data_IF_558607772455
#
_entry.id   IF_558607772455
#
_cell.length_a   1.000
_cell.length_b   1.000
_cell.length_c   1.000
_cell.angle_alpha   90.00
_cell.angle_beta   90.00
_cell.angle_gamma   90.00
#
_symmetry.space_group_name_H-M   'P 1'
#
loop_
_entity.id
_entity.type
_entity.pdbx_description
1 polymer ?
#
# COMPACT_ATOMS: atom_id res chain seq x y z
N UNK A 1 14.90 -18.39 -9.77
CA UNK A 1 14.77 -17.53 -10.52
C UNK A 1 14.50 -15.74 -10.16
N UNK A 2 15.50 -15.04 -10.99
CA UNK A 2 15.73 -14.00 -10.77
C UNK A 2 14.19 -12.63 -10.93
N UNK A 3 14.26 -11.75 -9.92
CA UNK A 3 13.29 -10.42 -9.70
C UNK A 3 12.83 -10.62 -10.91
N UNK A 4 13.43 -10.14 -12.05
CA UNK A 4 13.23 -9.89 -13.29
C UNK A 4 11.93 -10.58 -14.19
N UNK A 5 12.38 -12.03 -14.04
CA UNK A 5 11.62 -13.47 -14.46
C UNK A 5 10.49 -12.90 -13.93
N UNK A 6 10.63 -13.18 -12.49
CA UNK A 6 9.34 -13.52 -11.56
C UNK A 6 8.06 -12.15 -11.89
N UNK A 7 8.82 -10.97 -11.87
CA UNK A 7 7.96 -10.19 -12.35
C UNK A 7 7.16 -10.15 -13.73
N UNK A 8 8.44 -10.52 -14.97
CA UNK A 8 7.62 -10.95 -15.78
C UNK A 8 6.22 -12.24 -16.25
N UNK A 9 6.66 -13.06 -15.22
CA UNK A 9 5.69 -14.19 -15.40
C UNK A 9 4.77 -14.02 -14.38
N UNK A 10 4.22 -12.64 -14.04
CA UNK A 10 3.02 -12.10 -13.24
C UNK A 10 3.01 -12.98 -12.14
N UNK A 11 4.44 -13.69 -11.52
CA UNK A 11 4.13 -14.12 -10.23
C UNK A 11 4.56 -13.10 -9.05
N UNK A 12 5.13 -11.65 -9.23
CA UNK A 12 4.58 -10.81 -8.08
C UNK A 12 3.70 -9.86 -8.40
N UNK A 13 2.67 -9.95 -7.08
CA UNK A 13 1.46 -9.12 -7.32
C UNK A 13 1.58 -7.91 -6.29
N UNK A 14 1.68 -6.79 -6.60
CA UNK A 14 1.92 -5.86 -5.39
C UNK A 14 0.13 -5.97 -4.97
N UNK A 15 -0.63 -5.78 -5.07
CA UNK A 15 -1.63 -5.82 -4.37
C UNK A 15 -1.88 -6.98 -3.76
N UNK A 16 -0.80 -8.10 -3.59
CA UNK A 16 -1.22 -9.17 -2.61
C UNK A 16 0.03 -8.87 -1.24
N UNK A 17 -0.64 -7.82 -0.82
CA UNK A 17 0.12 -7.39 0.27
C UNK A 17 0.40 -8.34 1.77
N UNK A 18 1.33 -8.10 2.59
CA UNK A 18 1.33 -9.23 3.62
C UNK A 18 0.30 -8.63 4.98
N UNK A 19 -0.26 -7.15 4.72
CA UNK A 19 -0.97 -6.98 5.34
C UNK A 19 -2.51 -7.74 6.06
N UNK A 20 -2.58 -8.58 4.74
CA UNK A 20 -3.60 -9.52 4.64
C UNK A 20 -3.61 -10.76 5.08
N UNK A 21 -2.67 -11.18 6.04
CA UNK A 21 -2.43 -11.88 6.64
C UNK A 21 -1.87 -11.64 8.34
N UNK A 22 -2.05 -10.34 8.79
CA UNK A 22 -1.63 -9.32 10.00
C UNK A 22 -2.75 -9.71 10.32
N UNK A 23 -2.80 -10.74 11.96
CA UNK A 23 -3.72 -11.14 12.66
C UNK A 23 -5.07 -9.27 13.28
N UNK A 24 -3.98 -8.21 13.35
CA UNK A 24 -4.38 -7.34 13.48
C UNK A 24 -4.83 -6.35 12.59
N UNK A 25 -4.47 -6.63 11.68
CA UNK A 25 -5.65 -5.71 10.48
C UNK A 25 -7.01 -7.05 10.07
N UNK A 26 -6.72 -8.09 9.98
CA UNK A 26 -7.91 -8.86 9.66
C UNK A 26 -8.67 -8.74 11.12
N UNK A 27 -8.65 -8.59 12.39
CA UNK A 27 -9.54 -8.58 13.35
C UNK A 27 -9.96 -7.29 13.22
N UNK A 28 -9.53 -5.99 12.95
CA UNK A 28 -10.01 -4.57 13.17
C UNK A 28 -11.17 -4.36 11.48
N UNK A 29 -10.54 -5.29 9.93
CA UNK A 29 -11.45 -5.63 9.49
C UNK A 29 -12.86 -6.27 9.65
N UNK A 30 -12.81 -7.17 10.27
CA UNK A 30 -13.97 -8.38 11.26
C UNK A 30 -14.99 -6.96 11.79
N UNK A 31 -14.10 -6.35 13.24
CA UNK A 31 -14.67 -5.27 13.45
C UNK A 31 -15.60 -4.12 12.91
N UNK A 32 -15.25 -4.28 11.49
CA UNK A 32 -15.26 -2.72 10.49
C UNK A 32 -16.52 -3.16 9.71
N UNK A 33 -16.77 -4.67 9.26
CA UNK A 33 -17.66 -5.06 8.38
C UNK A 33 -19.08 -5.46 9.71
N UNK A 34 -18.56 -5.88 11.26
CA UNK A 34 -19.79 -5.95 11.97
C UNK A 34 -20.33 -4.78 12.38
N UNK A 35 -19.45 -3.64 12.31
CA UNK A 35 -19.99 -2.26 12.74
C UNK A 35 -21.28 -1.64 11.18
N UNK A 36 -20.66 -2.04 10.08
CA UNK A 36 -21.42 -1.64 8.90
C UNK A 36 -22.69 -2.25 8.92
N UNK A 37 -22.40 -3.81 9.31
CA UNK A 37 -23.77 -4.71 8.90
C UNK A 37 -25.05 -4.19 10.20
N UNK A 38 -24.37 -3.80 11.68
CA UNK A 38 -24.90 -3.37 12.72
C UNK A 38 -25.65 -2.13 11.80
N UNK A 39 -25.02 -1.13 11.78
CA UNK A 39 -25.90 0.34 11.05
C UNK A 39 -26.69 -0.12 10.15
N UNK A 40 -26.27 -0.53 9.25
CA UNK A 40 -27.31 -0.97 8.07
C UNK A 40 -28.66 -1.18 8.44
N UNK A 41 -28.59 -1.94 9.47
CA UNK A 41 -30.10 -2.70 9.82
C UNK A 41 -30.51 -1.98 10.61
N UNK A 42 -29.70 -1.07 11.58
CA UNK A 42 -30.51 0.17 12.42
C UNK A 42 -30.65 1.04 11.53
N UNK A 43 -30.27 1.44 10.73
CA UNK A 43 -30.44 3.23 10.86
C UNK A 43 -31.31 3.15 9.35
N UNK A 44 -32.42 4.17 8.98
CA UNK A 44 -33.34 4.24 8.35
C UNK A 44 -33.21 5.68 7.62
N UNK A 45 -33.92 5.82 6.54
CA UNK A 45 -33.94 7.28 5.89
C UNK A 45 -32.79 7.82 5.31
N UNK A 46 -32.62 9.37 5.76
CA UNK A 46 -31.80 9.99 5.55
C UNK A 46 -30.74 9.88 6.16
N UNK A 47 -29.80 9.28 7.32
CA UNK A 47 -29.35 8.47 8.22
C UNK A 47 -28.52 7.78 7.83
N UNK A 48 -29.42 6.47 7.08
CA UNK A 48 -29.13 5.29 6.37
C UNK A 48 -27.63 6.24 5.45
N UNK A 49 -28.52 6.49 4.20
CA UNK A 49 -28.22 7.23 3.06
C UNK A 49 -26.84 7.60 3.59
N UNK A 50 -27.01 8.69 4.80
CA UNK A 50 -25.32 9.20 5.10
C UNK A 50 -24.55 8.15 5.12
N UNK A 51 -25.23 7.54 6.49
CA UNK A 51 -24.00 6.52 6.62
C UNK A 51 -23.42 5.69 5.23
N UNK A 52 -24.42 5.22 4.15
CA UNK A 52 -23.54 4.09 3.14
C UNK A 52 -23.13 4.99 2.40
N UNK A 53 -23.38 6.35 2.13
CA UNK A 53 -22.21 7.62 1.67
C UNK A 53 -21.33 7.69 2.37
N UNK A 54 -20.87 7.29 3.81
CA UNK A 54 -19.57 7.44 4.06
C UNK A 54 -18.97 6.29 3.75
N UNK A 55 -19.34 5.31 3.85
CA UNK A 55 -18.69 4.09 3.91
C UNK A 55 -18.54 3.77 2.37
N UNK A 56 -18.83 4.44 1.36
CA UNK A 56 -18.51 3.98 -0.05
C UNK A 56 -17.18 5.06 -0.08
N UNK A 57 -17.55 6.63 0.14
CA UNK A 57 -16.25 8.02 0.21
C UNK A 57 -15.19 7.53 0.88
N UNK A 58 -15.37 6.57 1.81
CA UNK A 58 -14.14 6.05 2.65
C UNK A 58 -13.23 4.94 1.90
N UNK A 59 -13.96 3.91 1.07
CA UNK A 59 -13.48 3.19 0.75
C UNK A 59 -13.15 3.64 -0.62
N UNK A 60 -13.19 4.28 -1.62
CA UNK A 60 -12.93 5.33 -2.54
C UNK A 60 -11.94 6.19 -1.98
N UNK A 61 -11.62 6.61 -0.70
CA UNK A 61 -10.27 7.46 -0.44
C UNK A 61 -9.05 6.68 -0.28
N UNK A 62 -9.65 5.43 0.64
CA UNK A 62 -8.66 4.62 0.79
C UNK A 62 -7.92 3.49 -0.02
N UNK A 63 -8.91 3.18 -1.46
CA UNK A 63 -8.11 2.85 -2.38
C UNK A 63 -7.36 4.00 -3.25
N UNK A 64 -7.29 4.84 -3.33
CA UNK A 64 -6.42 5.88 -3.91
C UNK A 64 -5.42 6.34 -3.10
N UNK A 65 -5.48 6.49 -1.69
CA UNK A 65 -4.80 6.79 -1.30
C UNK A 65 -3.32 5.29 -1.12
N UNK A 66 -4.09 4.12 -1.01
CA UNK A 66 -3.33 3.06 -0.99
C UNK A 66 -2.44 3.09 -2.40
N UNK A 67 -3.14 3.16 -3.98
CA UNK A 67 -2.63 4.06 -5.01
C UNK A 67 -1.22 4.70 -4.59
N UNK A 68 -1.62 6.23 -4.37
CA UNK A 68 -0.51 6.88 -4.58
C UNK A 68 0.42 6.74 -3.10
N UNK A 69 0.24 5.62 -2.27
CA UNK A 69 1.47 5.57 -1.15
C UNK A 69 1.87 4.26 -1.97
N UNK A 70 1.48 3.35 -2.69
CA UNK A 70 2.45 2.32 -3.65
C UNK A 70 3.77 3.20 -4.70
N UNK A 71 3.17 4.12 -5.17
CA UNK A 71 3.67 4.92 -6.47
C UNK A 71 4.62 6.09 -5.29
N UNK A 72 4.55 6.12 -4.27
CA UNK A 72 5.70 7.29 -3.42
C UNK A 72 6.57 6.28 -3.04
N UNK A 73 6.17 5.17 -3.18
CA UNK A 73 7.29 3.96 -1.88
C UNK A 73 8.08 3.90 -3.11
N UNK A 74 8.11 3.57 -4.27
CA UNK A 74 8.41 2.78 -5.67
C UNK A 74 9.20 3.86 -5.77
N UNK A 75 8.44 5.38 -6.41
CA UNK A 75 9.35 6.35 -6.91
C UNK A 75 10.70 6.43 -5.74
N UNK A 76 9.80 6.81 -4.08
CA UNK A 76 11.25 6.73 -3.70
C UNK A 76 12.60 5.75 -3.32
N UNK A 77 12.29 4.67 -3.64
CA UNK A 77 13.36 3.28 -3.58
C UNK A 77 13.99 3.57 -4.58
N UNK A 78 13.55 4.14 -6.14
CA UNK A 78 14.15 4.36 -6.77
C UNK A 78 15.03 5.47 -7.07
N UNK A 79 14.41 6.56 -6.75
CA UNK A 79 15.41 7.33 -5.86
C UNK A 79 16.85 7.41 -5.18
N UNK A 80 16.10 6.59 -4.08
CA UNK A 80 17.62 5.71 -3.35
C UNK A 80 18.71 5.22 -3.98
N UNK A 81 18.04 4.24 -4.71
CA UNK A 81 18.77 3.31 -5.33
C UNK A 81 19.61 4.27 -6.96
N UNK A 82 18.80 4.97 -7.02
CA UNK A 82 19.87 5.72 -8.45
C UNK A 82 21.11 6.58 -7.87
N UNK A 83 20.52 7.51 -6.41
CA UNK A 83 21.70 7.88 -6.03
C UNK A 83 22.39 7.45 -5.24
N UNK A 84 22.49 6.21 -4.69
CA UNK A 84 23.30 5.35 -4.42
C UNK A 84 24.28 4.97 -5.07
N UNK A 85 24.03 4.55 -6.51
CA UNK A 85 25.11 3.80 -7.63
C UNK A 85 25.57 4.78 -8.98
N UNK A 86 24.49 6.14 -8.80
CA UNK A 86 24.39 6.63 -9.76
C UNK A 86 25.38 8.22 -9.87
N UNK A 87 25.15 8.54 -8.75
CA UNK A 87 25.75 9.80 -8.13
C UNK A 87 27.39 9.93 -7.80
N UNK A 88 27.84 10.95 -8.33
CA UNK A 88 29.85 10.73 -8.36
C UNK A 88 29.93 11.04 -6.75
N UNK A 89 28.58 11.77 -6.27
CA UNK A 89 29.14 12.31 -4.93
C UNK A 89 28.59 11.57 -3.67
N UNK A 90 29.03 10.48 -3.05
CA UNK A 90 28.56 9.63 -2.04
C UNK A 90 29.13 10.57 -0.29
N UNK A 91 27.53 10.49 0.46
CA UNK A 91 27.72 10.95 1.50
C UNK A 91 28.36 10.23 2.01
N UNK A 92 29.30 9.17 2.13
CA UNK A 92 30.09 8.08 3.08
C UNK A 92 30.84 7.99 2.18
N UNK A 93 32.20 6.75 2.46
CA UNK A 93 33.31 6.86 1.88
C UNK A 93 32.65 5.20 0.86
N UNK A 94 33.13 5.52 -0.04
CA UNK A 94 32.82 4.95 -0.97
C UNK A 94 34.16 3.59 -1.87
N UNK A 95 34.68 2.72 -0.87
CA UNK A 95 35.36 1.73 -0.77
C UNK A 95 35.75 1.30 -2.28
N UNK A 96 34.90 0.99 -3.17
CA UNK A 96 35.04 0.46 -4.26
C UNK A 96 35.36 1.41 -5.22
N UNK A 97 34.75 2.59 -5.03
CA UNK A 97 35.50 3.40 -6.07
C UNK A 97 36.95 3.73 -5.80
N UNK A 98 37.55 3.57 -4.97
CA UNK A 98 38.66 3.61 -4.45
C UNK A 98 39.97 2.92 -4.83
N UNK A 99 39.52 0.96 -4.83
CA UNK A 99 40.21 0.31 -5.58
C UNK A 99 40.19 0.40 -6.81
N UNK A 100 39.72 1.31 -7.72
CA UNK A 100 39.77 1.32 -9.21
C UNK A 100 40.89 2.48 -9.51
#
# INVERSE_FOLDING_TARGET
MNFIEEFYYGNINPQARGSDQNPKVQKDMQTLSESEDFLTDKLSGEEKRRFLQYVDVWAAVNGESTLDSFITGFRLGAQFTFDTFVTSKAPYADYLKDEI
#
